data_IF_323288375461
#
_entry.id   IF_323288375461
#
_cell.length_a   1.000
_cell.length_b   1.000
_cell.length_c   1.000
_cell.angle_alpha   90.00
_cell.angle_beta   90.00
_cell.angle_gamma   90.00
#
_symmetry.space_group_name_H-M   'P 1'
#
loop_
_entity.id
_entity.type
_entity.pdbx_description
1 polymer ?
#
# COMPACT_ATOMS: atom_id res chain seq x y z
N UNK A 1 27.85 21.86 23.32
CA UNK A 1 27.63 20.96 22.76
C UNK A 1 25.98 20.40 22.95
N UNK A 2 24.87 20.52 21.78
CA UNK A 2 23.90 20.47 21.86
C UNK A 2 23.54 19.52 20.33
N UNK A 3 24.40 19.05 20.32
CA UNK A 3 23.47 17.67 19.18
C UNK A 3 22.07 17.02 19.57
N UNK A 4 21.14 17.37 18.15
CA UNK A 4 19.96 16.68 18.53
C UNK A 4 18.96 16.94 18.62
N UNK A 5 18.43 18.11 18.30
CA UNK A 5 16.49 17.98 18.39
C UNK A 5 16.44 17.31 16.49
N UNK A 6 15.96 16.23 16.92
CA UNK A 6 15.45 14.77 16.07
C UNK A 6 14.11 15.72 16.06
N UNK A 7 13.44 15.62 14.50
CA UNK A 7 12.49 15.90 13.97
C UNK A 7 11.69 14.81 14.09
N UNK A 8 11.65 14.78 15.36
CA UNK A 8 10.12 13.80 15.40
C UNK A 8 9.00 14.04 14.66
N UNK A 9 8.52 14.17 14.01
CA UNK A 9 7.28 14.52 13.58
C UNK A 9 7.60 14.63 12.21
N UNK A 10 8.44 13.39 10.98
CA UNK A 10 7.94 13.02 9.80
C UNK A 10 6.84 12.34 9.89
N UNK A 11 6.02 13.06 9.49
CA UNK A 11 4.29 12.72 8.88
C UNK A 11 4.76 10.79 8.70
N UNK A 12 4.72 9.99 9.62
CA UNK A 12 5.05 8.52 9.37
C UNK A 12 3.12 8.07 9.02
N UNK A 13 2.70 8.18 8.01
CA UNK A 13 1.56 7.06 7.25
C UNK A 13 1.30 5.95 8.56
N UNK A 14 0.11 6.35 9.43
CA UNK A 14 -0.09 4.98 10.12
C UNK A 14 -0.45 4.02 9.41
N UNK A 15 0.22 2.88 9.88
CA UNK A 15 0.27 1.59 9.14
C UNK A 15 -1.23 1.01 8.85
N UNK A 16 -2.09 1.25 9.72
CA UNK A 16 -3.58 1.20 9.40
C UNK A 16 -4.29 1.47 8.00
N UNK A 17 -3.92 3.10 7.77
CA UNK A 17 -4.52 3.53 6.80
C UNK A 17 -3.92 3.35 5.27
N UNK A 18 -2.34 3.08 5.28
CA UNK A 18 -1.34 2.09 4.20
C UNK A 18 -2.18 1.04 3.83
N UNK A 19 -2.66 0.10 4.91
CA UNK A 19 -3.50 -1.20 4.64
C UNK A 19 -4.84 -0.81 4.28
N UNK A 20 -5.35 0.26 4.88
CA UNK A 20 -6.62 0.30 4.06
C UNK A 20 -6.69 0.87 2.96
N UNK A 21 -5.85 1.68 2.64
CA UNK A 21 -5.43 2.01 0.93
C UNK A 21 -5.54 0.66 0.13
N UNK A 22 -4.00 -0.33 0.53
CA UNK A 22 -3.93 -1.59 -0.16
C UNK A 22 -5.24 -2.33 -0.62
N UNK A 23 -5.81 -2.47 0.57
CA UNK A 23 -7.11 -3.50 0.76
C UNK A 23 -8.29 -2.45 -0.60
N UNK A 24 -8.73 -1.60 -0.52
CA UNK A 24 -8.93 -0.78 -1.41
C UNK A 24 -8.95 -0.89 -2.89
N UNK A 25 -7.77 -0.78 -2.54
CA UNK A 25 -7.08 -1.55 -4.55
C UNK A 25 -7.28 -2.46 -4.83
N UNK A 26 -7.15 -3.51 -3.84
CA UNK A 26 -7.47 -4.88 -4.25
C UNK A 26 -8.94 -5.45 -4.27
N UNK A 27 -9.70 -4.50 -3.47
CA UNK A 27 -11.18 -4.89 -3.87
C UNK A 27 -11.50 -4.17 -4.99
N UNK A 28 -10.98 -2.80 -5.80
CA UNK A 28 -11.05 -2.09 -7.26
C UNK A 28 -10.48 -3.55 -8.16
N UNK A 29 -10.14 -4.37 -7.72
CA UNK A 29 -9.42 -4.85 -8.54
C UNK A 29 -10.16 -6.51 -9.07
N UNK A 30 -10.59 -6.78 -8.20
CA UNK A 30 -11.45 -8.04 -7.64
C UNK A 30 -12.86 -7.09 -8.31
N UNK A 31 -13.20 -6.42 -8.08
CA UNK A 31 -14.59 -5.82 -8.96
C UNK A 31 -14.44 -5.67 -10.47
N UNK A 32 -13.52 -5.19 -10.99
CA UNK A 32 -13.19 -5.62 -12.28
C UNK A 32 -12.95 -6.91 -12.66
N UNK A 33 -12.53 -7.89 -12.04
CA UNK A 33 -12.65 -9.09 -12.70
C UNK A 33 -13.92 -9.91 -12.39
N UNK A 34 -14.86 -9.79 -11.64
CA UNK A 34 -15.79 -9.77 -11.02
C UNK A 34 -17.19 -9.53 -12.33
N UNK A 35 -16.95 -8.03 -12.72
CA UNK A 35 -17.71 -7.93 -13.79
C UNK A 35 -16.80 -7.80 -15.42
N UNK A 36 -15.75 -8.58 -14.93
CA UNK A 36 -14.85 -8.78 -16.64
C UNK A 36 -16.22 -9.71 -17.36
N UNK A 37 -16.24 -9.34 -18.64
CA UNK A 37 -16.73 -9.99 -20.21
C UNK A 37 -16.08 -11.76 -20.01
N UNK A 38 -17.11 -12.83 -20.49
CA UNK A 38 -16.35 -13.67 -20.26
C UNK A 38 -15.12 -13.96 -21.37
N UNK A 39 -13.93 -14.02 -20.75
CA UNK A 39 -12.54 -13.93 -21.81
C UNK A 39 -12.62 -14.96 -22.88
N UNK A 40 -12.38 -14.17 -24.15
CA UNK A 40 -12.01 -15.71 -25.25
C UNK A 40 -10.77 -16.22 -25.19
N UNK A 41 -10.89 -17.20 -25.19
CA UNK A 41 -10.05 -18.30 -24.20
C UNK A 41 -8.29 -18.17 -24.72
N UNK A 42 -7.44 -17.98 -24.27
CA UNK A 42 -5.89 -17.90 -24.74
C UNK A 42 -5.23 -16.53 -24.76
N UNK A 43 -6.26 -15.38 -24.84
CA UNK A 43 -4.94 -14.74 -25.42
C UNK A 43 -5.67 -13.17 -24.09
N UNK A 44 -6.49 -13.11 -23.08
CA UNK A 44 -6.96 -12.51 -22.41
C UNK A 44 -5.67 -11.06 -21.40
N UNK A 45 -4.90 -10.82 -22.14
CA UNK A 45 -4.13 -10.40 -21.71
C UNK A 45 -4.46 -9.39 -19.86
N UNK A 46 -5.60 -8.30 -20.44
CA UNK A 46 -5.95 -7.49 -19.43
C UNK A 46 -6.93 -8.28 -18.13
N UNK A 47 -7.24 -9.57 -18.65
CA UNK A 47 -7.96 -10.69 -17.40
C UNK A 47 -6.65 -11.47 -16.64
N UNK A 48 -5.34 -11.62 -17.58
CA UNK A 48 -4.11 -11.90 -16.77
C UNK A 48 -3.13 -11.13 -16.01
N UNK A 49 -3.58 -9.91 -16.44
CA UNK A 49 -3.25 -8.43 -15.79
C UNK A 49 -3.55 -7.86 -14.33
N UNK A 50 -5.31 -8.38 -14.37
CA UNK A 50 -6.06 -8.43 -13.05
C UNK A 50 -6.35 -9.17 -11.55
N UNK A 51 -5.55 -10.22 -12.77
CA UNK A 51 -5.13 -11.56 -11.57
C UNK A 51 -3.89 -11.64 -11.24
N UNK A 52 -2.67 -10.93 -12.06
CA UNK A 52 -1.21 -10.66 -11.55
C UNK A 52 -1.40 -9.35 -10.33
N UNK A 53 -2.22 -8.43 -10.70
CA UNK A 53 -2.22 -7.13 -9.51
C UNK A 53 -2.75 -7.43 -8.56
N UNK A 54 -4.20 -8.18 -8.29
CA UNK A 54 -4.48 -9.17 -7.26
C UNK A 54 -3.53 -9.84 -6.32
N UNK A 55 -3.13 -10.83 -7.07
CA UNK A 55 -1.60 -10.96 -6.55
C UNK A 55 -0.58 -10.17 -6.05
N UNK A 56 0.07 -9.90 -6.83
CA UNK A 56 1.03 -8.36 -6.05
C UNK A 56 0.06 -7.62 -4.99
N UNK A 57 -0.81 -7.19 -5.20
CA UNK A 57 -1.69 -6.64 -3.62
C UNK A 57 -1.26 -7.48 -2.71
N UNK A 58 -1.94 -8.64 -3.28
CA UNK A 58 -2.58 -9.83 -1.60
C UNK A 58 -0.57 -9.71 -1.03
N UNK A 59 0.23 -9.86 -1.88
CA UNK A 59 1.30 -10.17 -0.81
C UNK A 59 1.91 -8.54 -0.14
N UNK A 60 1.38 -7.83 -1.16
CA UNK A 60 2.12 -6.07 -0.35
C UNK A 60 1.40 -6.44 0.87
N UNK A 61 0.04 -6.25 0.60
CA UNK A 61 -0.52 -6.38 2.19
C UNK A 61 -0.03 -7.33 2.87
N UNK A 62 0.21 -8.48 3.02
CA UNK A 62 0.98 -9.46 3.70
C UNK A 62 2.23 -9.09 4.36
N UNK A 63 3.06 -8.55 3.69
CA UNK A 63 4.29 -7.67 3.76
C UNK A 63 4.07 -6.80 4.88
N UNK A 64 3.31 -5.72 4.57
CA UNK A 64 2.99 -5.03 5.72
C UNK A 64 2.21 -5.08 7.15
N UNK A 65 1.65 -6.53 6.53
CA UNK A 65 1.06 -7.17 7.99
C UNK A 65 2.21 -7.64 8.93
N UNK A 66 3.11 -8.34 8.27
CA UNK A 66 4.34 -9.00 8.73
C UNK A 66 5.01 -7.91 9.47
N UNK A 67 5.33 -6.31 8.55
CA UNK A 67 6.06 -5.44 9.24
C UNK A 67 5.15 -5.03 10.75
N UNK A 68 4.07 -4.74 11.22
CA UNK A 68 2.85 -4.83 12.02
C UNK A 68 3.12 -5.35 13.35
N UNK A 69 3.02 -6.95 12.79
CA UNK A 69 3.22 -8.31 13.64
C UNK A 69 4.66 -7.99 14.07
N UNK A 70 5.81 -8.39 13.30
CA UNK A 70 6.66 -8.76 13.74
C UNK A 70 7.90 -7.40 14.21
N UNK A 71 7.53 -6.21 14.61
CA UNK A 71 8.55 -5.74 14.81
C UNK A 71 7.25 -4.31 15.79
N UNK A 72 8.71 -4.05 16.82
CA UNK A 72 8.23 -3.27 17.86
C UNK A 72 7.58 -1.90 17.44
N UNK A 73 6.65 -0.97 17.79
CA UNK A 73 6.29 0.05 17.27
C UNK A 73 6.92 1.36 16.86
N UNK A 74 8.28 1.31 17.78
CA UNK A 74 9.49 2.29 17.81
C UNK A 74 10.29 1.78 16.41
N UNK A 75 10.08 0.97 15.78
CA UNK A 75 11.26 0.38 14.94
C UNK A 75 10.10 0.45 13.58
N UNK A 76 8.97 0.38 13.99
CA UNK A 76 8.15 0.23 12.64
C UNK A 76 7.98 0.73 11.48
N UNK A 77 8.20 2.40 11.91
CA UNK A 77 7.95 3.62 11.27
C UNK A 77 8.87 3.74 10.69
N UNK A 78 10.13 3.82 10.83
CA UNK A 78 11.20 3.30 9.18
C UNK A 78 11.15 1.82 8.51
N UNK A 79 10.46 0.95 8.94
CA UNK A 79 10.07 -0.43 8.14
C UNK A 79 8.97 0.27 7.24
N UNK A 80 8.24 0.97 7.46
CA UNK A 80 6.99 1.45 6.96
C UNK A 80 7.01 2.35 6.14
N UNK A 81 8.01 3.35 6.33
CA UNK A 81 8.43 4.19 5.33
C UNK A 81 9.39 3.42 4.18
N UNK A 82 10.41 2.81 4.54
CA UNK A 82 10.96 1.75 3.48
C UNK A 82 9.75 1.02 2.48
N UNK A 83 9.26 0.37 3.42
CA UNK A 83 7.76 -0.57 2.25
C UNK A 83 7.07 0.79 1.62
N UNK A 84 6.77 1.87 2.08
CA UNK A 84 5.58 2.76 0.83
C UNK A 84 6.80 3.32 -0.14
N UNK A 85 8.21 3.49 0.29
CA UNK A 85 9.11 4.27 -1.00
C UNK A 85 9.23 2.99 -1.74
N UNK A 86 9.34 1.83 -1.73
CA UNK A 86 9.55 0.66 -2.48
C UNK A 86 8.18 0.03 -3.00
N UNK A 87 7.15 0.56 -2.69
CA UNK A 87 5.67 -0.30 -3.12
C UNK A 87 5.78 0.47 -4.25
N UNK A 88 5.14 -0.10 -5.34
CA UNK A 88 4.73 -0.12 -6.46
C UNK A 88 2.91 0.30 -6.89
N UNK A 89 2.48 0.25 -5.82
CA UNK A 89 0.54 0.44 -5.67
C UNK A 89 0.79 2.12 -4.90
N UNK A 90 1.46 2.66 -4.44
CA UNK A 90 1.77 4.09 -3.24
C UNK A 90 2.28 4.48 -4.33
N UNK A 91 1.49 5.16 -4.92
CA UNK A 91 2.23 6.34 -6.08
C UNK A 91 1.90 7.90 -5.41
N UNK A 92 3.26 8.61 -6.08
CA UNK A 92 3.11 9.79 -5.08
C UNK A 92 2.28 10.52 -4.42
N UNK A 93 0.56 10.18 -5.30
CA UNK A 93 -0.43 11.30 -5.29
C UNK A 93 -1.37 10.43 -3.91
N UNK A 94 -0.70 9.37 -4.00
CA UNK A 94 -1.33 8.25 -2.80
C UNK A 94 -0.95 8.97 -1.42
N UNK A 95 0.70 8.82 -1.33
CA UNK A 95 1.41 9.39 -0.55
C UNK A 95 0.98 10.87 0.11
N UNK A 96 0.76 11.65 -0.75
CA UNK A 96 0.33 12.74 -0.28
C UNK A 96 -1.41 12.57 0.13
N UNK A 97 -2.01 11.53 -0.26
CA UNK A 97 -3.65 11.50 0.48
C UNK A 97 -3.50 11.13 1.87
N UNK A 98 -2.33 10.48 2.25
CA UNK A 98 -2.15 9.34 3.15
C UNK A 98 -1.57 10.68 4.34
N UNK A 99 -0.73 11.81 4.42
CA UNK A 99 -0.32 12.56 4.79
C UNK A 99 -0.70 13.85 5.01
N UNK A 100 -1.59 13.84 4.47
CA UNK A 100 -2.71 15.42 4.66
C UNK A 100 -3.45 15.57 3.48
N UNK A 101 -4.94 15.13 3.78
CA UNK A 101 -6.39 15.52 3.60
C UNK A 101 -6.48 16.25 4.88
N UNK A 102 -5.79 17.77 5.28
CA UNK A 102 -6.56 18.26 6.41
C UNK A 102 -6.73 19.62 5.86
N UNK A 103 -8.08 19.91 4.71
CA UNK A 103 -8.47 21.20 4.00
C UNK A 103 -10.17 20.84 3.87
N UNK A 104 -10.68 21.72 4.69
CA UNK A 104 -11.94 22.15 5.21
C UNK A 104 -12.99 22.30 3.79
#
# INVERSE_FOLDING_TARGET
MDERNHDNNRVGMPALSIRRFLLDKKNAVREQIWNYPPPIPACDQQFNYLLEQQDLLSQEIARLDAIIRDRQPADQGASIDDFVSTSKFIDNEAKRKLVGDQSS
#
